data_IF_467431846884
#
_entry.id   IF_467431846884
#
_cell.length_a   1.000
_cell.length_b   1.000
_cell.length_c   1.000
_cell.angle_alpha   90.00
_cell.angle_beta   90.00
_cell.angle_gamma   90.00
#
_symmetry.space_group_name_H-M   'P 1'
#
loop_
_entity.id
_entity.type
_entity.pdbx_description
1 polymer ?
#
# COMPACT_ATOMS: atom_id res chain seq x y z
N UNK A 1 -4.37 -8.56 11.35
CA UNK A 1 -3.15 -8.18 10.86
C UNK A 1 -3.57 -6.07 10.70
N UNK A 2 -1.99 -6.12 11.13
CA UNK A 2 -1.98 -4.58 11.45
C UNK A 2 -0.40 -3.99 10.81
N UNK A 3 -0.31 -3.35 9.55
CA UNK A 3 1.03 -3.36 8.89
C UNK A 3 0.53 -1.93 8.45
N UNK A 4 2.05 -1.45 8.22
CA UNK A 4 2.39 0.51 8.03
C UNK A 4 2.56 0.35 6.58
N UNK A 5 2.26 1.09 6.19
CA UNK A 5 3.41 1.59 4.72
C UNK A 5 4.31 3.05 5.37
N UNK A 6 5.80 2.99 4.55
CA UNK A 6 6.86 3.97 4.52
C UNK A 6 6.94 4.34 3.05
N UNK A 7 7.15 5.51 2.74
CA UNK A 7 8.00 5.61 1.59
C UNK A 7 9.43 5.86 1.62
N UNK A 8 10.58 5.94 0.63
CA UNK A 8 11.55 6.54 0.09
C UNK A 8 11.44 7.95 0.14
N UNK A 9 12.77 8.81 0.70
CA UNK A 9 12.47 10.26 1.05
C UNK A 9 12.77 10.86 -0.58
N UNK A 10 12.24 11.84 -0.86
CA UNK A 10 12.07 13.10 -2.13
C UNK A 10 14.01 13.18 -2.40
N UNK A 11 14.06 13.57 -3.28
CA UNK A 11 15.30 13.27 -4.05
C UNK A 11 16.07 14.46 -3.09
N UNK A 12 15.86 15.32 -2.38
CA UNK A 12 15.90 16.62 -1.87
C UNK A 12 15.80 16.69 -0.35
N UNK A 13 15.35 15.29 0.02
CA UNK A 13 15.69 15.10 1.99
C UNK A 13 16.37 13.74 2.20
N UNK A 14 17.46 13.99 2.97
CA UNK A 14 18.18 13.23 3.50
C UNK A 14 17.36 11.44 3.89
N UNK A 15 17.91 10.38 3.88
CA UNK A 15 17.17 9.47 3.60
C UNK A 15 17.40 8.89 5.14
N UNK A 16 18.11 9.50 6.37
CA UNK A 16 18.25 9.14 7.55
C UNK A 16 16.75 9.88 8.52
N UNK A 17 15.97 10.85 7.82
CA UNK A 17 14.52 11.43 8.25
C UNK A 17 13.58 9.80 7.95
N UNK A 18 13.97 9.04 6.98
CA UNK A 18 13.42 7.78 7.09
C UNK A 18 13.73 6.87 7.73
N UNK A 19 14.96 6.83 7.91
CA UNK A 19 15.45 5.96 8.98
C UNK A 19 14.63 6.54 10.12
N UNK A 20 14.72 7.71 10.80
CA UNK A 20 14.41 7.93 12.14
C UNK A 20 12.87 7.76 12.56
N UNK A 21 12.08 7.84 11.45
CA UNK A 21 10.66 7.61 11.21
C UNK A 21 10.66 5.94 11.32
N UNK A 22 10.74 5.55 10.96
CA UNK A 22 11.17 4.04 11.00
C UNK A 22 11.55 3.23 12.03
N UNK A 23 12.77 3.66 12.70
CA UNK A 23 12.95 3.51 14.12
C UNK A 23 11.46 4.22 14.67
N UNK A 24 10.65 5.05 15.37
CA UNK A 24 9.71 5.40 16.16
C UNK A 24 8.54 4.23 15.68
N UNK A 25 7.92 4.14 14.22
CA UNK A 25 7.15 3.37 13.87
C UNK A 25 7.41 1.96 14.12
N UNK A 26 8.87 1.03 14.33
CA UNK A 26 8.94 -0.12 14.40
C UNK A 26 8.81 -0.65 16.18
N UNK A 27 8.80 0.62 16.95
CA UNK A 27 7.93 0.30 18.38
C UNK A 27 6.45 0.46 18.64
N UNK A 28 5.90 0.74 17.93
CA UNK A 28 4.43 0.87 17.42
C UNK A 28 3.90 -0.93 17.12
N UNK A 29 5.47 -1.79 16.99
CA UNK A 29 5.38 -3.51 16.55
C UNK A 29 3.77 -3.79 15.56
N UNK A 30 4.06 -3.35 14.73
CA UNK A 30 3.10 -3.58 13.59
C UNK A 30 3.39 -5.01 13.00
N UNK A 31 2.54 -5.87 12.62
CA UNK A 31 3.31 -7.04 12.21
C UNK A 31 4.33 -7.05 10.98
N UNK A 32 3.77 -6.35 9.91
CA UNK A 32 5.18 -5.58 8.99
C UNK A 32 5.26 -4.23 8.63
N UNK A 33 6.29 -3.43 7.55
CA UNK A 33 6.06 -2.38 7.66
C UNK A 33 6.82 -3.04 5.92
N UNK A 34 5.95 -2.54 5.29
CA UNK A 34 5.63 -1.96 3.42
C UNK A 34 6.47 -0.63 3.04
N UNK A 35 7.54 -0.63 1.93
CA UNK A 35 8.04 0.40 1.69
C UNK A 35 8.11 0.48 0.08
N UNK A 36 7.33 1.52 -0.40
CA UNK A 36 6.88 2.19 -1.71
C UNK A 36 8.59 2.18 -2.51
N UNK A 37 7.89 1.78 -3.84
CA UNK A 37 9.13 1.91 -4.69
C UNK A 37 8.93 3.49 -4.76
N UNK A 38 9.79 4.28 -4.68
CA UNK A 38 9.86 5.89 -4.39
C UNK A 38 9.57 6.49 -6.09
N UNK A 39 8.76 7.57 -6.27
CA UNK A 39 8.17 7.74 -7.66
C UNK A 39 9.35 8.38 -8.58
N UNK A 40 10.53 8.28 -8.35
CA UNK A 40 11.77 8.43 -9.52
C UNK A 40 12.31 7.19 -10.06
N UNK A 41 11.47 6.33 -10.02
CA UNK A 41 11.94 5.03 -11.37
C UNK A 41 13.31 5.19 -11.30
N UNK A 42 13.88 4.14 -11.52
CA UNK A 42 15.48 3.68 -11.21
C UNK A 42 16.34 3.10 -10.55
N UNK A 43 17.60 2.76 -10.68
CA UNK A 43 18.20 2.01 -10.10
C UNK A 43 18.77 3.06 -8.66
N UNK A 44 18.53 4.41 -8.99
CA UNK A 44 18.83 4.93 -6.99
C UNK A 44 17.57 4.92 -6.37
N UNK A 45 16.41 4.75 -6.45
CA UNK A 45 15.05 4.55 -6.03
C UNK A 45 14.84 3.31 -5.58
N UNK A 46 15.28 2.03 -6.23
CA UNK A 46 15.47 0.62 -6.44
C UNK A 46 16.00 0.70 -4.60
N UNK A 47 17.52 1.61 -4.70
CA UNK A 47 18.77 1.40 -3.94
C UNK A 47 17.80 1.70 -2.40
N UNK A 48 17.44 2.82 -2.48
CA UNK A 48 16.58 3.38 -1.04
C UNK A 48 15.76 2.15 -0.65
N UNK A 49 14.77 2.09 -1.68
CA UNK A 49 13.81 0.60 -1.17
C UNK A 49 14.68 -0.30 -0.57
N UNK A 50 15.31 -1.17 -0.90
CA UNK A 50 16.27 -1.75 -0.53
C UNK A 50 16.99 -1.21 0.55
N UNK A 51 17.67 -0.73 0.95
CA UNK A 51 18.46 -0.39 1.90
C UNK A 51 17.37 -0.03 3.35
N UNK A 52 15.82 0.60 2.97
CA UNK A 52 15.08 0.78 4.14
C UNK A 52 14.76 -0.50 4.45
N UNK A 53 14.33 -1.14 3.27
CA UNK A 53 13.40 -2.76 3.65
C UNK A 53 14.58 -3.46 4.78
N UNK A 54 15.88 -3.69 4.55
CA UNK A 54 17.21 -3.92 5.02
C UNK A 54 17.19 -3.52 6.05
N UNK A 55 17.22 -2.46 6.92
CA UNK A 55 17.16 -1.38 8.14
C UNK A 55 16.03 -2.09 8.77
N UNK A 56 14.94 -2.39 8.71
CA UNK A 56 13.78 -3.18 8.87
C UNK A 56 13.93 -4.24 9.44
N UNK A 57 14.36 -5.00 8.62
CA UNK A 57 14.40 -6.59 8.66
C UNK A 57 15.64 -7.19 9.15
N UNK A 58 16.78 -5.97 9.05
CA UNK A 58 18.46 -6.83 9.59
C UNK A 58 18.56 -5.93 10.87
N UNK A 59 17.87 -4.89 10.88
CA UNK A 59 18.20 -4.04 12.23
C UNK A 59 16.71 -4.07 13.93
N UNK A 60 15.95 -3.80 12.98
CA UNK A 60 14.42 -3.92 13.77
C UNK A 60 14.31 -5.37 14.14
N UNK A 61 14.58 -6.49 13.13
CA UNK A 61 14.02 -7.83 13.13
C UNK A 61 12.67 -8.08 13.21
N UNK A 62 11.72 -7.21 11.83
CA UNK A 62 10.59 -7.09 11.40
C UNK A 62 10.37 -7.22 10.52
N UNK A 63 9.24 -7.93 9.91
CA UNK A 63 8.71 -8.23 8.69
C UNK A 63 8.28 -7.10 7.54
N UNK A 64 9.40 -7.14 6.30
CA UNK A 64 8.96 -6.02 5.63
C UNK A 64 8.98 -6.69 4.06
N UNK A 65 7.90 -5.81 3.55
CA UNK A 65 7.32 -5.67 2.02
C UNK A 65 7.87 -4.85 1.17
N UNK A 66 9.02 -5.19 0.01
CA UNK A 66 9.39 -4.30 -0.99
C UNK A 66 8.58 -4.30 -1.98
N UNK A 67 7.93 -3.15 -1.86
CA UNK A 67 6.80 -2.41 -3.20
C UNK A 67 8.02 -2.78 -4.98
N UNK A 68 7.18 -3.61 -5.85
CA UNK A 68 7.89 -3.93 -7.25
C UNK A 68 7.32 -3.64 -8.17
N UNK A 69 7.31 -2.29 -8.27
CA UNK A 69 6.27 -2.06 -9.76
C UNK A 69 7.01 -2.66 -11.29
N UNK A 70 6.30 -3.37 -12.09
CA UNK A 70 6.61 -3.54 -13.25
C UNK A 70 6.58 -2.85 -14.51
N UNK A 71 5.95 -1.61 -14.49
CA UNK A 71 6.12 -0.42 -15.23
C UNK A 71 7.74 -0.20 -15.29
N UNK A 72 8.46 0.20 -16.78
CA UNK A 72 9.74 0.37 -17.30
C UNK A 72 10.67 0.00 -16.65
N UNK A 73 10.47 -1.70 -15.73
CA UNK A 73 11.72 -2.58 -16.00
C UNK A 73 11.60 -3.89 -16.94
N UNK A 74 12.92 -4.17 -16.66
CA UNK A 74 12.72 -5.54 -17.82
C UNK A 74 12.81 -6.56 -17.01
N UNK A 75 12.90 -7.67 -17.14
CA UNK A 75 12.77 -9.36 -16.67
C UNK A 75 14.37 -9.38 -16.19
N UNK A 76 15.63 -8.75 -16.88
CA UNK A 76 16.63 -8.88 -15.99
C UNK A 76 17.16 -7.90 -14.83
N UNK A 77 16.18 -6.64 -14.86
CA UNK A 77 16.01 -5.68 -13.76
C UNK A 77 15.49 -6.51 -12.66
N UNK A 78 14.24 -7.05 -13.05
CA UNK A 78 13.47 -7.64 -12.05
C UNK A 78 14.29 -8.98 -11.23
N UNK A 79 14.86 -9.72 -12.04
CA UNK A 79 15.71 -10.82 -11.48
C UNK A 79 16.87 -10.12 -10.59
N UNK A 80 17.16 -8.95 -10.86
CA UNK A 80 18.70 -8.28 -10.24
C UNK A 80 17.96 -7.77 -8.78
N UNK A 81 17.03 -7.42 -8.91
CA UNK A 81 16.14 -6.65 -7.69
C UNK A 81 15.57 -7.81 -6.72
N UNK A 82 14.84 -9.01 -7.10
CA UNK A 82 14.83 -9.96 -6.14
C UNK A 82 16.12 -10.41 -6.02
N UNK A 83 17.41 -10.74 -6.43
CA UNK A 83 18.63 -11.11 -5.85
C UNK A 83 19.14 -10.28 -5.13
N UNK A 84 18.91 -8.94 -4.99
CA UNK A 84 19.19 -7.78 -4.25
C UNK A 84 18.62 -7.86 -2.83
N UNK A 85 17.10 -8.27 -2.82
CA UNK A 85 15.74 -8.32 -1.73
C UNK A 85 16.55 -9.63 -0.75
N UNK A 86 16.55 -10.87 -1.79
CA UNK A 86 17.21 -11.91 -1.34
C UNK A 86 18.19 -11.86 -0.34
N UNK A 87 19.51 -11.41 -0.57
CA UNK A 87 20.59 -11.22 -0.09
C UNK A 87 20.24 -10.31 1.26
N UNK A 88 19.34 -9.78 1.45
CA UNK A 88 18.90 -8.99 2.60
C UNK A 88 18.36 -9.30 3.32
N UNK A 89 18.05 -10.83 2.78
CA UNK A 89 17.13 -11.57 3.82
C UNK A 89 15.26 -11.10 3.76
N UNK A 90 14.63 -10.45 2.34
CA UNK A 90 13.71 -9.80 2.44
C UNK A 90 13.30 -10.88 1.38
N UNK A 91 11.97 -11.65 1.57
CA UNK A 91 11.27 -12.64 1.06
C UNK A 91 9.98 -12.04 0.73
N UNK A 92 9.05 -10.60 0.91
CA UNK A 92 8.14 -10.18 0.65
C UNK A 92 7.82 -8.67 -0.02
N UNK A 93 7.23 -9.02 -1.52
CA UNK A 93 6.98 -8.27 -2.47
C UNK A 93 5.55 -7.92 -2.41
N UNK A 94 5.44 -6.86 -2.90
CA UNK A 94 4.27 -6.10 -3.12
C UNK A 94 3.89 -5.92 -4.43
N UNK A 95 3.74 -6.58 -5.63
CA UNK A 95 3.77 -6.38 -6.73
C UNK A 95 3.00 -5.61 -7.77
N UNK A 96 3.04 -4.99 -8.33
CA UNK A 96 2.25 -3.54 -8.78
C UNK A 96 2.72 -3.32 -10.58
N UNK A 97 1.95 -3.11 -11.16
CA UNK A 97 1.68 -2.44 -12.38
C UNK A 97 2.86 -0.88 -12.34
N UNK A 98 2.99 -0.42 -11.62
CA UNK A 98 3.03 0.91 -11.12
C UNK A 98 2.36 1.99 -12.22
N UNK A 99 3.11 3.16 -11.84
CA UNK A 99 1.43 4.31 -12.41
C UNK A 99 2.49 4.69 -13.41
N UNK A 100 1.94 5.57 -14.90
CA UNK A 100 2.25 6.08 -15.97
C UNK A 100 2.69 7.79 -15.38
N UNK A 101 3.56 8.28 -15.43
CA UNK A 101 3.80 9.53 -15.24
C UNK A 101 3.57 10.65 -16.16
N UNK A 102 2.72 11.31 -15.83
CA UNK A 102 2.64 12.72 -16.49
C UNK A 102 4.06 13.06 -17.60
N UNK A 103 3.49 12.96 -18.56
CA UNK A 103 4.90 12.98 -20.34
C UNK A 103 6.03 11.96 -20.17
N UNK A 104 5.49 10.54 -19.70
CA UNK A 104 6.39 9.23 -19.92
C UNK A 104 5.34 8.71 -21.10
N UNK A 105 6.36 8.88 -22.39
CA UNK A 105 6.15 8.45 -23.50
C UNK A 105 6.63 6.58 -23.33
N UNK A 106 6.50 6.11 -22.22
CA UNK A 106 6.06 4.71 -22.01
C UNK A 106 5.04 4.11 -22.69
N UNK A 107 5.16 3.23 -23.78
CA UNK A 107 3.80 2.37 -24.31
C UNK A 107 4.19 1.06 -23.23
N UNK A 108 3.34 1.02 -22.59
CA UNK A 108 3.04 0.19 -21.40
C UNK A 108 2.81 -1.53 -22.27
N UNK A 109 2.29 -1.22 -23.64
CA UNK A 109 2.15 -2.44 -24.61
C UNK A 109 3.28 -3.05 -25.03
N UNK A 110 4.42 -2.44 -24.94
CA UNK A 110 5.55 -2.39 -25.56
C UNK A 110 6.81 -3.00 -24.23
N UNK A 111 6.32 -2.74 -23.04
CA UNK A 111 6.91 -3.48 -21.68
C UNK A 111 6.74 -4.57 -21.27
N UNK A 112 8.03 -5.33 -20.75
CA UNK A 112 7.98 -6.42 -20.60
C UNK A 112 6.98 -7.00 -19.41
N UNK A 113 5.90 -6.24 -18.36
CA UNK A 113 5.03 -6.59 -17.88
C UNK A 113 4.07 -4.95 -18.23
N UNK A 114 3.11 -5.90 -18.52
CA UNK A 114 2.02 -5.26 -19.16
C UNK A 114 1.25 -4.61 -17.80
N UNK A 115 0.73 -5.70 -16.97
CA UNK A 115 -0.16 -5.92 -16.05
C UNK A 115 0.42 -6.61 -14.54
N UNK A 116 0.14 -5.68 -12.93
CA UNK A 116 0.75 -6.71 -12.13
C UNK A 116 0.63 -8.52 -11.97
N UNK A 117 -0.38 -8.92 -12.75
CA UNK A 117 -0.69 -10.69 -12.69
C UNK A 117 0.93 -10.73 -13.87
N UNK A 118 0.84 -10.01 -14.65
CA UNK A 118 2.26 -10.93 -15.85
C UNK A 118 3.82 -10.59 -14.86
N UNK A 119 3.40 -9.92 -13.77
CA UNK A 119 4.80 -9.43 -13.03
C UNK A 119 4.75 -10.98 -11.70
N UNK A 120 3.61 -10.78 -11.80
CA UNK A 120 3.80 -12.11 -10.19
C UNK A 120 4.20 -13.17 -10.92
N UNK A 121 3.36 -13.43 -12.47
CA UNK A 121 3.61 -15.11 -13.24
C UNK A 121 4.97 -14.73 -13.24
N UNK A 122 5.75 -13.95 -13.35
CA UNK A 122 7.22 -13.82 -13.98
C UNK A 122 7.85 -14.57 -12.87
N UNK A 123 7.65 -13.28 -11.67
CA UNK A 123 8.38 -14.24 -10.76
C UNK A 123 8.08 -15.27 -9.95
N UNK A 124 6.52 -16.14 -10.07
CA UNK A 124 7.09 -17.27 -9.43
C UNK A 124 6.98 -18.51 -10.81
N UNK A 125 7.30 -18.03 -11.85
CA UNK A 125 8.12 -18.49 -13.03
C UNK A 125 9.62 -18.89 -12.63
N UNK A 126 10.30 -18.26 -11.73
CA UNK A 126 11.91 -18.45 -11.74
C UNK A 126 12.05 -19.44 -10.48
N UNK A 127 13.43 -19.64 -10.49
CA UNK A 127 13.63 -20.98 -9.62
C UNK A 127 13.78 -19.73 -8.06
N UNK A 128 14.27 -18.79 -8.39
CA UNK A 128 14.98 -17.61 -6.78
C UNK A 128 13.38 -16.69 -6.75
N UNK A 129 12.31 -17.22 -7.54
CA UNK A 129 11.21 -16.02 -6.94
C UNK A 129 10.09 -17.14 -6.55
N UNK A 130 10.06 -18.45 -6.41
CA UNK A 130 9.31 -19.36 -5.89
C UNK A 130 9.33 -19.42 -4.50
N UNK A 131 10.14 -18.35 -3.89
CA UNK A 131 10.14 -18.61 -2.51
C UNK A 131 9.51 -17.32 -1.77
N UNK A 132 9.77 -16.53 -2.62
CA UNK A 132 8.83 -15.18 -2.60
C UNK A 132 7.53 -15.19 -1.86
N UNK A 133 6.86 -14.38 -0.86
CA UNK A 133 5.60 -14.62 -0.60
C UNK A 133 5.60 -12.70 -1.39
N UNK A 134 3.82 -13.17 -2.16
CA UNK A 134 3.65 -11.66 -3.48
C UNK A 134 2.48 -11.15 -2.76
N UNK A 135 2.58 -9.87 -2.60
CA UNK A 135 1.12 -9.33 -2.42
C UNK A 135 0.44 -8.33 -3.45
N UNK A 136 -0.25 -7.91 -4.02
CA UNK A 136 -0.96 -7.07 -4.53
C UNK A 136 -1.45 -6.50 -4.28
N UNK A 137 -1.82 -5.10 -5.28
CA UNK A 137 -3.43 -4.03 -5.07
C UNK A 137 -3.99 -4.61 -5.59
N UNK A 138 -5.62 -4.15 -4.68
CA UNK A 138 -6.59 -4.21 -5.02
C UNK A 138 -7.79 -2.72 -5.09
N UNK A 139 -8.91 -2.97 -5.66
CA UNK A 139 -9.37 -1.35 -5.91
C UNK A 139 -10.74 -1.60 -5.41
N UNK A 140 -11.22 -1.48 -4.05
CA UNK A 140 -12.59 -1.80 -3.52
C UNK A 140 -13.48 -0.25 -4.43
N UNK A 141 -13.10 0.84 -4.77
CA UNK A 141 -14.05 1.90 -5.88
C UNK A 141 -13.75 1.59 -7.24
N UNK A 142 -13.04 0.40 -7.78
CA UNK A 142 -12.75 -0.18 -9.55
C UNK A 142 -11.66 0.68 -9.27
N UNK A 143 -10.37 0.22 -10.40
CA UNK A 143 -9.40 0.65 -11.06
C UNK A 143 -9.24 1.91 -11.94
N UNK A 144 -9.38 3.03 -11.89
CA UNK A 144 -9.48 4.19 -12.94
C UNK A 144 -9.49 3.72 -14.25
N UNK A 145 -8.21 3.00 -15.04
CA UNK A 145 -8.28 2.13 -16.22
C UNK A 145 -9.09 1.32 -16.67
N UNK A 146 -9.61 0.37 -15.51
CA UNK A 146 -10.52 -0.51 -16.02
C UNK A 146 -11.76 0.13 -16.38
N UNK A 147 -12.17 -1.27 -17.05
CA UNK A 147 -13.49 -1.14 -18.36
C UNK A 147 -14.99 -0.87 -17.82
N UNK A 148 -14.61 -1.68 -16.39
CA UNK A 148 -15.93 -2.17 -16.01
C UNK A 148 -15.48 -2.68 -14.45
N UNK A 149 -16.46 -2.73 -13.18
CA UNK A 149 -15.95 -3.34 -11.97
C UNK A 149 -16.08 -5.08 -12.67
N UNK A 150 -16.51 -5.32 -12.97
CA UNK A 150 -16.40 -6.81 -13.39
C UNK A 150 -15.24 -7.06 -14.00
N UNK A 151 -14.57 -6.20 -15.11
CA UNK A 151 -13.71 -6.14 -15.67
C UNK A 151 -12.06 -6.16 -14.65
N UNK A 152 -12.23 -5.10 -13.53
CA UNK A 152 -11.77 -5.42 -12.54
C UNK A 152 -11.62 -6.43 -11.58
N UNK A 153 -12.86 -6.77 -11.31
CA UNK A 153 -12.70 -8.17 -10.78
C UNK A 153 -12.03 -9.68 -11.46
N UNK A 154 -12.22 -9.39 -12.66
CA UNK A 154 -11.20 -10.74 -13.67
C UNK A 154 -9.82 -10.34 -13.59
N UNK A 155 -9.50 -9.29 -13.60
CA UNK A 155 -7.96 -8.99 -13.81
C UNK A 155 -7.69 -9.01 -12.48
N UNK A 156 -7.84 -8.90 -11.34
CA UNK A 156 -7.84 -9.34 -9.37
C UNK A 156 -7.68 -10.72 -9.49
N UNK A 157 -8.36 -11.37 -10.22
CA UNK A 157 -8.80 -13.08 -10.14
C UNK A 157 -7.46 -13.52 -11.05
N UNK A 158 -7.27 -12.93 -11.91
CA UNK A 158 -5.70 -13.30 -12.45
C UNK A 158 -4.40 -13.23 -11.84
N UNK A 159 -4.79 -11.79 -10.98
CA UNK A 159 -3.38 -11.58 -9.91
C UNK A 159 -3.48 -12.55 -9.01
N UNK A 160 -4.48 -13.10 -8.54
CA UNK A 160 -4.27 -14.08 -7.40
C UNK A 160 -4.01 -15.11 -7.88
N UNK A 161 -4.56 -15.78 -9.44
CA UNK A 161 -4.03 -17.48 -10.20
C UNK A 161 -2.98 -17.16 -10.34
N UNK A 162 -2.35 -15.97 -10.69
CA UNK A 162 -0.22 -16.22 -11.11
C UNK A 162 0.47 -16.12 -9.29
N UNK A 163 -0.45 -16.34 -8.95
CA UNK A 163 0.38 -16.64 -7.19
C UNK A 163 0.48 -15.45 -5.80
N UNK A 164 -0.07 -14.46 -6.52
CA UNK A 164 -0.72 -13.51 -4.89
C UNK A 164 -1.11 -14.70 -3.94
N UNK A 165 -0.43 -14.27 -1.80
CA UNK A 165 -0.92 -14.44 -1.19
C UNK A 165 -1.52 -13.66 -0.40
N UNK A 166 -1.82 -12.17 -0.59
CA UNK A 166 -2.48 -11.05 0.15
C UNK A 166 -2.64 -10.06 -0.57
N UNK A 167 -3.80 -9.41 -0.59
CA UNK A 167 -4.52 -8.20 -1.37
C UNK A 167 -4.44 -6.97 0.11
N UNK A 168 -3.71 -5.64 -0.48
CA UNK A 168 -4.03 -4.69 -0.31
C UNK A 168 -4.50 -3.66 -0.82
N UNK A 169 -5.69 -3.36 0.16
CA UNK A 169 -6.39 -2.20 -1.37
C UNK A 169 -5.93 -1.11 -0.97
N UNK A 170 -6.31 -0.16 -2.28
CA UNK A 170 -6.41 1.34 -2.26
C UNK A 170 -6.83 1.82 -1.23
N UNK A 171 -6.75 2.62 -0.61
CA UNK A 171 -7.60 3.36 0.14
C UNK A 171 -8.77 4.00 -0.59
N UNK A 172 -9.96 3.73 0.98
CA UNK A 172 -11.05 4.49 0.05
C UNK A 172 -11.70 5.18 1.77
N UNK A 173 -12.87 5.85 2.00
CA UNK A 173 -13.41 6.11 3.04
C UNK A 173 -14.78 6.05 3.65
N UNK A 174 -15.20 5.01 2.56
CA UNK A 174 -16.65 4.58 3.18
C UNK A 174 -16.38 2.97 3.06
N UNK A 175 -16.58 2.72 4.34
CA UNK A 175 -16.66 0.90 4.84
C UNK A 175 -17.44 0.23 4.04
N UNK A 176 -19.02 0.59 3.68
CA UNK A 176 -19.98 0.01 2.89
C UNK A 176 -19.33 -0.31 1.73
N UNK A 177 -18.49 0.57 0.94
CA UNK A 177 -17.73 0.15 -0.33
C UNK A 177 -16.81 -1.05 -0.43
N UNK A 178 -16.09 -1.03 0.83
CA UNK A 178 -15.01 -2.13 1.24
C UNK A 178 -15.66 -3.41 1.39
N UNK A 179 -16.87 -3.43 2.07
CA UNK A 179 -18.15 -4.94 2.18
C UNK A 179 -18.38 -5.02 0.99
N UNK A 180 -18.87 -4.52 -0.05
CA UNK A 180 -19.56 -4.51 -0.79
C UNK A 180 -18.59 -5.38 -1.85
N UNK A 181 -17.21 -4.91 -2.03
CA UNK A 181 -15.68 -5.44 -2.65
C UNK A 181 -15.49 -7.11 -1.74
N UNK A 182 -15.57 -7.22 -0.87
CA UNK A 182 -15.69 -8.32 -0.06
C UNK A 182 -15.99 -9.24 -0.82
N UNK A 183 -17.67 -8.82 -0.72
CA UNK A 183 -18.54 -9.56 -1.07
C UNK A 183 -18.18 -10.46 -2.70
N UNK A 184 -17.99 -9.27 -3.47
CA UNK A 184 -18.09 -9.22 -4.76
C UNK A 184 -16.84 -10.44 -4.88
N UNK A 185 -15.54 -10.17 -4.05
CA UNK A 185 -14.45 -10.91 -4.54
C UNK A 185 -14.46 -12.33 -3.79
N UNK A 186 -15.24 -12.40 -2.81
CA UNK A 186 -16.08 -13.72 -2.86
C UNK A 186 -16.51 -14.56 -3.70
N UNK A 187 -17.53 -14.20 -4.24
CA UNK A 187 -18.76 -14.83 -5.40
C UNK A 187 -17.67 -14.60 -6.45
N UNK A 188 -16.53 -14.04 -6.84
CA UNK A 188 -15.59 -14.07 -7.81
C UNK A 188 -14.83 -15.41 -7.51
N UNK A 189 -14.38 -15.97 -6.41
CA UNK A 189 -13.67 -17.36 -6.01
C UNK A 189 -12.37 -16.73 -5.58
N UNK A 190 -12.01 -15.63 -4.81
CA UNK A 190 -10.56 -14.94 -4.32
C UNK A 190 -10.80 -15.14 -3.12
N UNK A 191 -9.68 -16.21 -1.96
CA UNK A 191 -9.84 -16.60 -0.91
C UNK A 191 -8.84 -16.00 -0.56
N UNK A 192 -7.65 -15.17 -0.90
CA UNK A 192 -6.57 -14.59 -0.64
C UNK A 192 -6.95 -13.98 0.73
N UNK A 193 -6.44 -13.59 1.98
CA UNK A 193 -6.69 -12.04 2.87
C UNK A 193 -6.54 -11.04 2.22
N UNK A 194 -7.83 -10.17 2.57
CA UNK A 194 -7.70 -8.62 1.79
C UNK A 194 -7.57 -7.90 3.09
N UNK A 195 -6.21 -7.04 2.78
CA UNK A 195 -6.29 -5.91 3.87
C UNK A 195 -6.90 -4.64 3.62
N UNK A 196 -7.24 -3.81 4.54
CA UNK A 196 -7.75 -2.44 4.54
C UNK A 196 -7.13 -1.36 4.52
N UNK A 197 -6.95 -0.82 3.08
CA UNK A 197 -5.89 0.19 3.44
C UNK A 197 -6.44 1.82 3.73
N UNK A 198 -5.96 1.95 4.91
CA UNK A 198 -6.71 3.12 5.64
C UNK A 198 -5.81 4.43 5.22
N UNK A 199 -6.12 5.80 5.19
CA UNK A 199 -5.37 6.93 4.63
C UNK A 199 -5.84 7.51 5.90
N UNK A 200 -4.81 7.99 6.60
CA UNK A 200 -5.71 9.73 7.62
C UNK A 200 -5.29 10.40 6.70
N UNK A 201 -6.47 11.52 6.94
CA UNK A 201 -6.51 12.68 6.36
C UNK A 201 -5.88 13.64 7.52
N UNK A 202 -5.01 14.31 7.48
CA UNK A 202 -3.53 15.02 8.51
C UNK A 202 -3.53 16.66 8.47
N UNK A 203 -4.36 16.91 7.07
CA UNK A 203 -4.08 18.18 6.77
C UNK A 203 -4.74 18.96 5.34
N UNK A 204 -5.75 19.51 5.28
CA UNK A 204 -6.55 19.93 3.40
C UNK A 204 -5.38 20.04 2.61
N UNK A 205 -4.47 20.37 2.77
CA UNK A 205 -3.66 20.09 1.35
C UNK A 205 -3.53 18.82 0.77
N UNK A 206 -2.89 17.33 1.83
CA UNK A 206 -2.88 15.84 1.82
C UNK A 206 -4.33 15.65 1.37
N UNK A 207 -5.34 16.31 1.80
CA UNK A 207 -6.75 15.90 1.25
C UNK A 207 -6.87 16.12 -0.06
N UNK A 208 -6.95 17.15 -0.26
CA UNK A 208 -6.90 18.00 -1.67
C UNK A 208 -5.83 17.42 -2.60
N UNK A 209 -5.12 16.70 -2.52
CA UNK A 209 -4.00 15.81 -3.42
C UNK A 209 -4.18 14.40 -3.35
N UNK A 210 -4.69 13.97 -2.06
CA UNK A 210 -5.33 12.54 -2.46
C UNK A 210 -6.48 12.48 -3.37
N UNK A 211 -8.07 13.60 -3.51
CA UNK A 211 -8.96 13.45 -3.92
C UNK A 211 -8.70 13.93 -5.25
N UNK A 212 -7.51 13.96 -5.84
CA UNK A 212 -7.19 14.65 -7.12
C UNK A 212 -6.86 13.33 -7.50
N UNK A 213 -5.66 12.23 -6.57
CA UNK A 213 -4.74 11.10 -7.15
C UNK A 213 -5.47 10.32 -7.49
N UNK A 214 -6.30 9.98 -6.68
CA UNK A 214 -7.24 8.50 -5.96
C UNK A 214 -8.86 8.82 -6.67
N UNK A 215 -9.55 9.84 -7.38
CA UNK A 215 -10.42 10.20 -7.06
C UNK A 215 -12.17 9.50 -6.50
N UNK A 216 -11.31 9.58 -5.03
CA UNK A 216 -12.23 8.30 -4.24
C UNK A 216 -13.67 8.93 -3.88
N UNK A 217 -14.43 8.16 -3.86
CA UNK A 217 -15.57 8.42 -2.96
C UNK A 217 -15.70 9.18 -1.52
N UNK A 218 -15.75 10.67 -1.35
CA UNK A 218 -16.01 10.99 0.00
C UNK A 218 -17.54 10.92 0.59
N UNK A 219 -17.40 10.40 1.84
CA UNK A 219 -18.99 10.32 2.16
C UNK A 219 -19.31 11.66 3.01
N UNK A 220 -20.56 11.78 3.52
CA UNK A 220 -21.28 13.02 3.60
C UNK A 220 -20.69 13.59 4.71
N UNK A 221 -20.34 12.60 5.67
CA UNK A 221 -19.65 13.13 7.18
C UNK A 221 -18.33 14.04 6.91
N UNK A 222 -17.24 12.67 6.07
CA UNK A 222 -16.31 13.42 5.52
C UNK A 222 -16.16 14.77 4.82
N UNK A 223 -17.23 14.77 4.20
CA UNK A 223 -17.56 16.43 3.40
C UNK A 223 -17.63 17.18 4.44
N UNK A 224 -18.36 17.24 5.29
CA UNK A 224 -18.76 18.09 6.37
C UNK A 224 -17.54 18.17 7.11
N UNK A 225 -16.44 17.42 7.46
CA UNK A 225 -15.07 17.34 8.27
C UNK A 225 -14.46 18.18 7.42
N UNK A 226 -14.07 17.99 6.36
CA UNK A 226 -13.41 18.56 5.64
C UNK A 226 -13.77 20.10 5.53
N UNK A 227 -15.10 20.75 5.12
CA UNK A 227 -15.38 21.89 4.94
C UNK A 227 -15.52 22.73 6.46
N UNK A 228 -15.59 22.00 7.72
CA UNK A 228 -15.45 22.74 8.50
C UNK A 228 -14.22 23.01 9.02
N UNK A 229 -13.13 22.45 8.90
CA UNK A 229 -11.81 22.36 9.60
C UNK A 229 -10.77 22.70 8.44
N UNK A 230 -10.93 22.98 7.23
CA UNK A 230 -10.01 23.03 6.67
C UNK A 230 -8.76 24.58 6.65
N UNK A 231 -9.56 25.35 7.01
CA UNK A 231 -8.78 26.49 7.84
C UNK A 231 -7.97 26.34 9.07
N UNK A 232 -7.73 24.99 9.82
CA UNK A 232 -7.15 25.06 10.90
C UNK A 232 -6.64 23.64 11.14
N UNK A 233 -5.19 23.92 10.91
CA UNK A 233 -4.55 22.38 10.33
C UNK A 233 -4.77 21.66 11.90
N UNK A 234 -4.55 22.41 12.83
CA UNK A 234 -4.73 21.39 14.34
C UNK A 234 -6.26 20.99 14.72
N UNK A 235 -6.88 21.38 14.35
CA UNK A 235 -8.33 20.35 14.32
C UNK A 235 -8.25 20.16 13.46
N UNK A 236 -7.71 19.86 11.85
CA UNK A 236 -8.60 19.07 10.99
C UNK A 236 -7.66 17.74 10.94
N UNK A 237 -6.15 17.71 11.49
CA UNK A 237 -5.32 16.61 12.09
C UNK A 237 -6.10 15.79 13.32
N UNK A 238 -6.70 16.44 14.28
CA UNK A 238 -7.84 15.87 14.96
C UNK A 238 -8.96 15.35 14.78
N UNK A 239 -9.79 15.46 13.72
CA UNK A 239 -10.67 14.98 13.05
C UNK A 239 -10.44 14.20 12.61
N UNK A 240 -9.42 14.43 11.54
CA UNK A 240 -9.02 13.13 10.19
C UNK A 240 -8.41 11.85 11.11
N UNK A 241 -8.11 12.33 12.02
CA UNK A 241 -7.53 11.06 13.29
C UNK A 241 -8.60 10.29 13.49
N UNK A 242 -9.27 11.13 14.06
CA UNK A 242 -11.05 10.50 14.28
C UNK A 242 -11.93 9.61 13.56
N UNK A 243 -11.16 10.57 12.37
CA UNK A 243 -12.22 9.97 10.88
C UNK A 243 -11.69 8.31 10.97
N UNK A 244 -10.32 8.26 10.87
CA UNK A 244 -9.41 6.91 10.64
C UNK A 244 -9.66 6.22 11.62
N UNK A 245 -9.73 6.38 13.04
CA UNK A 245 -10.15 5.48 13.87
C UNK A 245 -11.47 5.22 13.72
N UNK A 246 -12.35 5.88 14.06
CA UNK A 246 -14.05 5.36 13.71
C UNK A 246 -13.97 4.07 12.26
N UNK A 247 -13.04 4.80 11.44
CA UNK A 247 -13.32 3.39 10.32
C UNK A 247 -12.68 2.26 10.89
N UNK A 248 -11.33 1.87 11.21
CA UNK A 248 -10.93 0.86 11.54
C UNK A 248 -11.45 0.63 13.01
N UNK A 249 -11.40 0.95 13.46
CA UNK A 249 -12.63 0.23 14.53
C UNK A 249 -13.80 -0.33 14.11
N UNK A 250 -15.25 0.30 13.01
CA UNK A 250 -15.95 -0.05 12.67
C UNK A 250 -15.74 -1.70 11.69
N UNK A 251 -14.26 -1.30 11.04
CA UNK A 251 -13.31 -2.88 10.37
C UNK A 251 -12.71 -3.80 11.11
N UNK A 252 -12.34 -3.58 12.71
CA UNK A 252 -12.35 -4.81 12.95
C UNK A 252 -13.18 -5.13 13.43
N UNK A 253 -14.39 -4.59 13.76
CA UNK A 253 -15.93 -5.50 14.76
C UNK A 253 -16.38 -6.06 13.47
N UNK A 254 -16.08 -5.91 11.98
CA UNK A 254 -16.43 -7.07 11.15
C UNK A 254 -15.47 -7.85 10.33
N UNK A 255 -14.75 -8.27 11.71
CA UNK A 255 -13.54 -9.47 11.58
C UNK A 255 -13.22 -9.30 10.24
N UNK A 256 -12.68 -7.82 9.60
CA UNK A 256 -11.69 -7.87 8.47
C UNK A 256 -9.89 -8.76 8.48
N UNK A 257 -9.73 -9.43 7.50
CA UNK A 257 -8.38 -9.61 7.63
C UNK A 257 -7.33 -9.09 8.06
N UNK A 258 -7.69 -7.67 8.04
CA UNK A 258 -6.39 -6.88 8.38
C UNK A 258 -6.18 -5.37 7.93
N UNK A 259 -5.57 -4.55 8.60
CA UNK A 259 -5.62 -2.88 8.39
C UNK A 259 -4.39 -2.98 7.85
N UNK A 260 -4.12 -2.18 7.06
CA UNK A 260 -2.91 -1.64 6.33
C UNK A 260 -3.02 -0.09 6.21
N UNK A 261 -2.20 0.21 7.11
CA UNK A 261 -1.93 1.92 7.48
C UNK A 261 -1.25 2.49 6.39
N UNK A 262 -1.39 3.79 5.77
CA UNK A 262 -0.68 4.49 5.17
C UNK A 262 -0.63 5.75 6.24
N UNK A 263 0.45 5.92 6.15
CA UNK A 263 1.61 6.31 7.80
C UNK A 263 1.76 7.82 7.36
N UNK A 264 2.10 7.84 6.09
CA UNK A 264 2.63 8.94 5.59
C UNK A 264 4.41 9.33 5.76
N UNK A 265 4.97 8.63 6.80
CA UNK A 265 6.30 8.87 7.13
C UNK A 265 6.21 9.24 8.83
N UNK A 266 5.19 9.60 9.22
CA UNK A 266 4.63 10.04 10.73
C UNK A 266 3.77 9.41 11.46
N UNK A 267 5.54 8.76 12.62
CA UNK A 267 4.90 8.06 13.88
C UNK A 267 3.87 8.95 14.59
N UNK A 268 3.97 10.40 14.15
CA UNK A 268 2.77 10.64 15.34
C UNK A 268 1.48 10.33 14.94
N UNK A 269 1.01 10.37 13.77
CA UNK A 269 -0.21 9.63 13.11
C UNK A 269 -0.60 8.24 13.23
N UNK A 270 0.54 7.68 12.99
CA UNK A 270 0.87 6.11 12.97
C UNK A 270 0.56 5.69 14.96
N UNK A 271 1.38 6.51 15.47
CA UNK A 271 1.32 6.20 17.08
C UNK A 271 -0.35 6.53 17.57
N UNK A 272 -1.11 7.95 17.20
CA UNK A 272 -2.33 8.59 17.50
C UNK A 272 -3.31 7.02 17.47
N UNK A 273 -3.11 6.41 16.22
CA UNK A 273 -4.11 5.30 15.62
C UNK A 273 -4.21 4.14 16.65
N UNK A 274 -2.39 3.97 15.82
CA UNK A 274 -1.97 2.71 17.35
C UNK A 274 -2.81 2.96 18.51
N UNK A 275 -2.43 3.42 19.04
CA UNK A 275 -2.68 3.81 20.98
C UNK A 275 -4.49 3.08 20.85
N UNK A 276 -5.07 3.58 19.77
CA UNK A 276 -6.93 3.88 20.03
C UNK A 276 -7.55 2.39 19.40
N UNK A 277 -6.35 1.94 18.69
CA UNK A 277 -6.81 0.91 17.87
C UNK A 277 -6.84 -0.32 18.05
N UNK A 278 -4.82 -0.24 18.86
CA UNK A 278 -4.56 -2.12 18.94
C UNK A 278 -5.24 -2.36 20.00
N UNK A 279 -6.10 -2.07 21.13
CA UNK A 279 -6.26 -2.87 22.43
C UNK A 279 -7.99 -3.70 21.87
N UNK A 280 -8.38 -3.43 20.31
CA UNK A 280 -9.33 -3.86 19.88
C UNK A 280 -9.15 -4.95 19.38
N UNK A 281 -7.78 -5.17 18.88
CA UNK A 281 -7.37 -5.83 17.67
C UNK A 281 -7.19 -7.68 18.80
N UNK A 282 -7.03 -8.02 19.74
CA UNK A 282 -6.80 -8.63 20.68
C UNK A 282 -7.58 -9.78 21.59
N UNK A 283 -8.75 -8.91 21.11
CA UNK A 283 -10.58 -9.74 21.84
C UNK A 283 -11.07 -11.01 20.87
#
# INVERSE_FOLDING_TARGET
MFSFEVYPPKKTAPIEVVYKAVEELSQLKPDYISVTYGAGGGAATASATVEICSLIKNTYNMDTVAHLPGINLSREQVDSLLARLRAHNIMDVLALRGDRRPGDDVNIQEGDFRYASDLVRYIKSRDAGQDFAISAACYPEVHGEAASPEADLIHLKEKVDAGTSLLISQLFFDNDVFYRFLEATADAGIQVPIQAGIMPLTNARQCSHIIKLCNPHIPTDLQKLIGRYQDCDESFYKAGIAYAIDQIEDLIAQDVSGIHLYTMNSPRTAKAITDAVYPLMGC
#
